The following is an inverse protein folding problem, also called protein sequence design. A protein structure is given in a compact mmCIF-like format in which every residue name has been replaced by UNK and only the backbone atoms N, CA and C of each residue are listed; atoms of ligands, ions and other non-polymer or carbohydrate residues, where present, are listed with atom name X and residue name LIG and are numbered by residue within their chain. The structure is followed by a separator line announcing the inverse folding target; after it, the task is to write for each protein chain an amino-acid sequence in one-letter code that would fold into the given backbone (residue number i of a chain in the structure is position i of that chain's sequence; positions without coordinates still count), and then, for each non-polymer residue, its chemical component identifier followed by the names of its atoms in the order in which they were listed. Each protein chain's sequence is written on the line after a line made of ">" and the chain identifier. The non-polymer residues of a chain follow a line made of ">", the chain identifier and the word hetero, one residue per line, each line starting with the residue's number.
data_IF_539761516611
#
_entry.id   IF_539761516611
#
_cell.length_a   1.000
_cell.length_b   1.000
_cell.length_c   1.000
_cell.angle_alpha   90.00
_cell.angle_beta   90.00
_cell.angle_gamma   90.00
#
_symmetry.space_group_name_H-M   'P 1'
#
loop_
_entity.id
_entity.type
_entity.pdbx_description
1 polymer ?
#
# COMPACT_ATOMS: atom_id res chain seq x y z
N UNK A 1 23.42 50.95 11.31
CA UNK A 1 22.66 52.55 10.89
C UNK A 1 21.77 52.28 9.88
N UNK A 2 20.41 52.05 9.74
CA UNK A 2 19.39 53.17 10.93
C UNK A 2 18.10 51.81 10.48
N UNK A 3 17.63 52.24 12.02
CA UNK A 3 15.88 51.46 12.08
C UNK A 3 14.89 52.02 11.39
N UNK A 4 13.95 51.66 10.96
CA UNK A 4 12.48 52.25 11.00
C UNK A 4 11.73 51.24 10.20
N UNK A 5 10.64 50.36 11.05
CA UNK A 5 9.96 50.37 12.01
C UNK A 5 8.48 51.69 11.55
N UNK A 6 7.30 51.45 11.71
CA UNK A 6 6.28 51.50 11.48
C UNK A 6 5.90 52.16 10.39
N UNK A 7 4.75 51.05 9.77
CA UNK A 7 3.23 52.04 9.91
C UNK A 7 2.35 51.15 9.75
N UNK A 8 1.71 51.05 10.78
CA UNK A 8 0.03 50.02 10.80
C UNK A 8 -0.93 50.53 9.53
N UNK A 9 -1.17 49.79 9.16
CA UNK A 9 -2.95 50.06 8.20
C UNK A 9 -3.31 48.57 8.34
N UNK A 10 -4.05 48.40 9.58
CA UNK A 10 -5.23 47.91 9.88
C UNK A 10 -6.33 47.94 8.71
N UNK A 11 -6.61 46.82 7.88
CA UNK A 11 -8.33 46.74 7.76
C UNK A 11 -8.56 45.41 7.98
N UNK A 12 -9.14 44.55 8.29
CA UNK A 12 -9.33 43.63 8.80
C UNK A 12 -10.76 43.05 7.51
N UNK A 13 -9.95 42.30 6.28
CA UNK A 13 -11.37 42.06 5.70
C UNK A 13 -11.42 40.14 5.30
N UNK A 14 -12.52 39.43 5.99
CA UNK A 14 -12.78 38.14 6.16
C UNK A 14 -11.76 37.14 5.90
N UNK A 15 -11.85 36.51 7.65
CA UNK A 15 -12.00 35.16 7.50
C UNK A 15 -13.28 34.52 6.47
N UNK A 16 -12.20 33.76 5.48
CA UNK A 16 -13.02 32.93 4.36
C UNK A 16 -12.02 31.91 4.59
N UNK A 17 -12.35 30.72 5.37
CA UNK A 17 -11.66 29.72 5.25
C UNK A 17 -11.98 29.03 3.92
N UNK A 18 -10.95 28.95 2.87
CA UNK A 18 -11.21 28.24 1.48
C UNK A 18 -10.54 26.86 1.85
N UNK A 19 -10.93 26.33 2.49
CA UNK A 19 -10.51 24.87 2.43
C UNK A 19 -11.14 23.89 1.30
N UNK A 20 -10.61 24.05 0.18
CA UNK A 20 -10.57 23.47 -1.12
C UNK A 20 -9.97 21.82 -0.53
N UNK A 21 -11.24 21.42 0.59
CA UNK A 21 -10.90 20.10 0.50
C UNK A 21 -11.34 19.37 -0.34
N UNK A 22 -10.51 18.59 -1.69
CA UNK A 22 -11.22 17.79 -3.05
C UNK A 22 -11.46 16.76 -2.26
N UNK A 23 -12.95 16.13 -2.39
CA UNK A 23 -12.66 14.67 -2.01
C UNK A 23 -13.72 14.46 -3.51
N UNK A 24 -13.13 14.10 -4.45
CA UNK A 24 -13.70 13.61 -5.92
C UNK A 24 -14.04 12.00 -5.47
N UNK A 25 -15.23 11.72 -4.57
CA UNK A 25 -16.49 10.63 -4.68
C UNK A 25 -17.26 11.36 -4.32
N UNK A 26 -18.35 11.46 -5.19
CA UNK A 26 -20.15 11.62 -5.20
C UNK A 26 -20.34 9.78 -4.64
N UNK A 27 -20.61 9.75 -3.45
CA UNK A 27 -21.26 8.49 -3.33
C UNK A 27 -22.73 8.73 -2.77
N UNK A 28 -23.67 8.84 -3.80
CA UNK A 28 -25.06 8.74 -3.21
C UNK A 28 -26.06 7.46 -3.84
N UNK A 29 -26.30 6.87 -3.60
CA UNK A 29 -27.26 5.93 -3.84
C UNK A 29 -27.71 5.05 -2.57
N UNK A 30 -28.86 6.19 -1.97
CA UNK A 30 -29.72 5.59 -0.79
C UNK A 30 -30.55 4.63 -1.10
N UNK A 31 -30.58 3.50 0.00
CA UNK A 31 -31.36 2.49 0.20
C UNK A 31 -32.09 1.69 -0.29
N UNK A 32 -32.67 0.39 -0.76
CA UNK A 32 -32.76 -0.37 0.58
C UNK A 32 -32.54 -1.83 0.13
N UNK A 33 -32.13 -2.61 1.33
CA UNK A 33 -32.62 -3.93 1.89
C UNK A 33 -31.67 -4.58 2.92
N UNK A 34 -31.77 -5.38 3.91
CA UNK A 34 -31.70 -6.62 4.70
C UNK A 34 -30.56 -5.53 5.46
N UNK A 35 -30.65 -5.41 7.45
CA UNK A 35 -29.84 -5.94 7.86
C UNK A 35 -29.29 -7.25 8.22
N UNK A 36 -27.75 -6.96 7.77
CA UNK A 36 -27.04 -7.99 8.15
C UNK A 36 -25.81 -7.17 9.69
N UNK A 37 -26.55 -7.80 11.07
CA UNK A 37 -25.79 -7.56 12.34
C UNK A 37 -25.35 -8.70 12.18
N UNK A 38 -23.71 -8.72 11.52
CA UNK A 38 -22.87 -9.26 11.89
C UNK A 38 -21.90 -8.90 13.44
N UNK A 39 -22.30 -8.85 14.39
CA UNK A 39 -21.04 -9.80 15.38
C UNK A 39 -20.17 -10.34 15.04
N UNK A 40 -18.74 -9.22 15.64
CA UNK A 40 -17.77 -9.43 15.91
C UNK A 40 -17.66 -10.89 16.07
N UNK A 41 -16.97 -11.74 15.40
CA UNK A 41 -16.29 -12.81 15.26
C UNK A 41 -14.89 -12.53 14.92
N UNK A 42 -14.26 -11.67 16.13
CA UNK A 42 -12.81 -11.74 15.63
C UNK A 42 -11.93 -13.21 16.26
N UNK A 43 -11.70 -14.08 15.45
CA UNK A 43 -11.33 -15.17 15.36
C UNK A 43 -9.98 -15.10 15.08
N UNK A 44 -9.77 -14.51 16.73
CA UNK A 44 -8.21 -15.33 17.27
C UNK A 44 -8.03 -16.80 16.50
N UNK A 45 -7.53 -16.72 15.64
CA UNK A 45 -7.15 -17.97 15.02
C UNK A 45 -5.92 -18.06 15.82
N UNK A 46 -4.98 -18.72 16.11
CA UNK A 46 -3.32 -19.05 16.32
C UNK A 46 -3.05 -18.06 14.78
N UNK A 47 -2.16 -17.09 15.11
CA UNK A 47 -1.62 -16.27 13.50
C UNK A 47 -0.69 -17.80 13.53
N UNK A 48 -0.76 -18.46 12.67
CA UNK A 48 0.44 -19.73 12.57
C UNK A 48 1.80 -18.46 11.72
N UNK A 49 2.22 -17.86 12.94
CA UNK A 49 3.58 -17.42 12.21
C UNK A 49 4.65 -18.20 10.91
N UNK A 50 3.73 -17.96 9.95
CA UNK A 50 4.40 -18.61 8.31
C UNK A 50 5.63 -18.52 8.33
N UNK A 51 6.38 -18.92 8.73
CA UNK A 51 8.15 -18.44 8.95
C UNK A 51 8.86 -18.79 7.17
N UNK A 52 8.47 -18.25 6.84
CA UNK A 52 8.69 -18.24 5.09
C UNK A 52 9.28 -16.89 4.44
N UNK A 53 8.82 -17.03 3.06
CA UNK A 53 9.54 -16.24 2.11
C UNK A 53 8.33 -16.04 1.01
N UNK A 54 7.60 -14.97 1.46
CA UNK A 54 5.99 -15.10 0.31
C UNK A 54 6.62 -14.24 -0.35
N UNK A 55 6.43 -14.78 -1.95
CA UNK A 55 6.57 -13.83 -2.94
C UNK A 55 5.65 -13.67 -4.14
N UNK A 56 4.88 -12.74 -4.05
CA UNK A 56 4.22 -11.76 -4.99
C UNK A 56 4.83 -11.45 -6.42
N UNK A 57 3.62 -11.78 -7.57
CA UNK A 57 4.36 -10.58 -8.66
C UNK A 57 3.21 -9.88 -9.59
N UNK A 58 3.35 -9.16 -10.40
CA UNK A 58 1.69 -9.00 -11.09
C UNK A 58 3.25 -8.29 -12.44
N UNK A 59 2.99 -9.05 -13.40
CA UNK A 59 1.87 -9.78 -13.58
C UNK A 59 2.32 -11.65 -13.06
N UNK A 60 1.29 -12.32 -12.99
CA UNK A 60 1.38 -13.54 -11.75
C UNK A 60 2.15 -14.96 -13.23
N UNK A 61 2.17 -15.70 -12.54
CA UNK A 61 3.13 -16.95 -12.89
C UNK A 61 4.30 -16.63 -13.39
N UNK A 62 5.28 -15.55 -12.55
CA UNK A 62 6.75 -15.72 -12.62
C UNK A 62 7.01 -16.30 -12.32
N UNK A 63 8.80 -17.16 -13.09
CA UNK A 63 9.61 -17.68 -12.35
C UNK A 63 10.30 -17.28 -11.30
N UNK A 64 10.56 -17.92 -10.26
CA UNK A 64 11.21 -17.35 -9.38
C UNK A 64 12.67 -18.40 -8.92
N UNK A 65 14.00 -17.90 -8.82
CA UNK A 65 15.24 -18.57 -8.44
C UNK A 65 15.01 -17.56 -6.70
N UNK A 66 16.13 -19.14 -6.36
CA UNK A 66 16.61 -18.91 -4.35
C UNK A 66 17.71 -19.14 -5.19
N UNK A 67 18.92 -18.13 -4.86
CA UNK A 67 20.21 -18.48 -5.30
C UNK A 67 20.70 -19.48 -6.53
N UNK A 68 19.83 -19.23 -7.63
CA UNK A 68 19.56 -19.85 -9.06
C UNK A 68 18.98 -21.14 -9.01
N UNK A 69 18.47 -21.84 -7.72
CA UNK A 69 17.62 -22.54 -7.64
C UNK A 69 16.45 -22.30 -8.28
N UNK A 70 15.58 -22.96 -9.09
CA UNK A 70 14.31 -22.84 -9.36
C UNK A 70 13.41 -23.24 -8.18
N UNK A 71 12.66 -22.31 -7.75
CA UNK A 71 11.55 -22.62 -6.33
C UNK A 71 10.48 -22.78 -7.04
N UNK A 72 9.78 -22.22 -8.22
CA UNK A 72 8.21 -21.84 -8.74
C UNK A 72 8.19 -20.61 -9.59
N UNK A 73 6.68 -21.04 -9.75
CA UNK A 73 6.08 -19.75 -10.25
C UNK A 73 5.41 -18.97 -9.83
N UNK A 74 5.27 -17.43 -9.12
CA UNK A 74 4.53 -16.88 -8.39
C UNK A 74 2.69 -16.86 -8.70
N UNK A 75 2.24 -16.65 -7.55
CA UNK A 75 2.49 -16.64 -6.40
C UNK A 75 3.03 -17.74 -5.38
N UNK A 76 4.15 -17.56 -4.73
CA UNK A 76 4.75 -18.85 -3.77
C UNK A 76 5.30 -18.17 -2.49
N UNK A 77 4.85 -19.19 -1.18
CA UNK A 77 5.50 -19.50 -0.27
C UNK A 77 6.85 -20.54 0.21
N UNK A 78 7.64 -19.90 0.37
CA UNK A 78 8.83 -21.09 0.49
C UNK A 78 9.31 -21.41 2.13
N UNK A 79 8.78 -22.38 2.56
CA UNK A 79 9.00 -22.42 4.06
C UNK A 79 9.90 -23.02 4.48
N UNK A 80 10.54 -23.16 5.80
CA UNK A 80 11.68 -23.97 6.05
C UNK A 80 13.15 -23.00 5.46
N UNK A 81 13.24 -21.73 5.37
CA UNK A 81 14.72 -21.24 4.97
C UNK A 81 15.61 -20.74 6.18
N UNK A 82 16.50 -21.25 6.31
CA UNK A 82 16.98 -20.92 6.96
C UNK A 82 17.59 -19.28 7.27
N UNK A 83 17.92 -18.48 8.43
CA UNK A 83 18.63 -17.44 8.31
C UNK A 83 19.78 -16.75 7.48
N UNK A 84 19.75 -16.08 6.65
CA UNK A 84 20.76 -15.90 5.72
C UNK A 84 20.74 -14.77 4.81
N UNK A 85 21.62 -14.56 3.99
CA UNK A 85 21.24 -13.81 2.89
C UNK A 85 20.97 -14.52 1.25
N UNK A 86 20.10 -14.44 0.71
CA UNK A 86 19.76 -14.91 -0.65
C UNK A 86 19.76 -14.22 -1.69
N UNK A 87 19.65 -14.51 -3.05
CA UNK A 87 19.90 -13.89 -4.18
C UNK A 87 18.31 -14.29 -4.77
N UNK A 88 17.52 -13.32 -4.58
CA UNK A 88 15.81 -13.75 -5.52
C UNK A 88 16.13 -13.50 -6.52
N UNK A 89 15.84 -13.41 -7.65
CA UNK A 89 15.85 -13.36 -8.87
C UNK A 89 14.10 -14.02 -9.73
N UNK A 90 13.53 -12.82 -9.93
CA UNK A 90 12.54 -13.04 -10.48
C UNK A 90 12.30 -13.25 -11.85
N UNK A 91 11.49 -13.78 -13.09
CA UNK A 91 11.79 -13.68 -14.55
C UNK A 91 10.42 -14.11 -14.97
N UNK A 92 9.70 -12.93 -15.97
CA UNK A 92 8.53 -13.33 -16.90
C UNK A 92 9.00 -13.03 -17.61
N UNK A 93 8.32 -14.11 -18.67
CA UNK A 93 8.40 -13.66 -20.18
C UNK A 93 8.32 -12.67 -20.44
N UNK A 94 8.65 -12.23 -21.81
CA UNK A 94 7.91 -10.30 -22.33
C UNK A 94 8.09 -9.24 -21.71
N UNK A 95 8.26 -9.34 -20.22
CA UNK A 95 8.40 -8.63 -18.79
C UNK A 95 10.02 -8.13 -18.97
N UNK A 96 9.91 -6.87 -19.87
CA UNK A 96 11.78 -6.50 -19.76
C UNK A 96 10.66 -4.68 -18.25
N UNK A 97 12.20 -4.91 -17.72
CA UNK A 97 12.57 -3.74 -16.59
C UNK A 97 12.18 -2.22 -17.60
N UNK A 98 11.00 -1.54 -17.49
CA UNK A 98 11.17 -0.52 -18.37
C UNK A 98 12.17 0.67 -17.71
N UNK A 99 13.06 0.91 -18.76
CA UNK A 99 13.91 2.63 -18.14
C UNK A 99 13.18 3.64 -18.17
N UNK A 100 12.82 4.40 -16.90
CA UNK A 100 11.99 5.58 -17.56
C UNK A 100 12.79 6.28 -17.51
#
# INVERSE_FOLDING_TARGET
>A
MKKLASLFIIIAFFTGCATSSGTIYEDTVAAESSQGKGTVAEQNAPEEEKQGLEILSDPEEAEVYLNNSFMGLTPILIEGISRGRYRVTIVKQGFYQGHC
#
